data_IF_887796316880
#
_entry.id   IF_887796316880
#
_cell.length_a   1.000
_cell.length_b   1.000
_cell.length_c   1.000
_cell.angle_alpha   90.00
_cell.angle_beta   90.00
_cell.angle_gamma   90.00
#
_symmetry.space_group_name_H-M   'P 1'
#
loop_
_entity.id
_entity.type
_entity.pdbx_description
1 polymer ?
#
# COMPACT_ATOMS: atom_id res chain seq x y z
N UNK A 1 23.23 -20.24 13.21
CA UNK A 1 22.94 -19.66 14.06
C UNK A 1 21.06 -19.86 13.71
N UNK A 2 20.51 -20.77 14.51
CA UNK A 2 19.29 -19.64 13.73
C UNK A 2 18.39 -19.05 14.45
N UNK A 3 18.17 -18.06 13.48
CA UNK A 3 17.48 -16.62 13.91
C UNK A 3 16.19 -17.02 13.69
N UNK A 4 15.51 -17.08 15.04
CA UNK A 4 13.98 -17.14 15.39
C UNK A 4 13.58 -15.73 14.58
N UNK A 5 12.42 -16.23 13.37
CA UNK A 5 11.60 -15.34 13.56
C UNK A 5 10.76 -14.50 14.21
N UNK A 6 10.43 -13.46 13.78
CA UNK A 6 9.58 -13.04 14.90
C UNK A 6 8.45 -12.61 14.65
N UNK A 7 7.22 -13.45 15.37
CA UNK A 7 5.81 -13.75 14.57
C UNK A 7 5.22 -12.49 15.54
N UNK A 8 4.96 -11.56 15.00
CA UNK A 8 3.46 -10.70 15.05
C UNK A 8 2.12 -11.44 14.86
N UNK A 9 1.62 -12.00 16.37
CA UNK A 9 0.45 -12.89 16.07
C UNK A 9 -1.17 -11.61 16.58
N UNK A 10 -1.61 -11.01 15.40
CA UNK A 10 -2.99 -10.56 15.86
C UNK A 10 -4.32 -11.83 15.79
N UNK A 11 -4.71 -11.51 16.62
CA UNK A 11 -5.85 -12.42 17.16
C UNK A 11 -7.33 -11.38 16.46
N UNK A 12 -7.89 -11.97 15.18
CA UNK A 12 -9.38 -11.54 15.16
C UNK A 12 -10.37 -12.56 15.09
N UNK A 13 -11.21 -12.31 16.17
CA UNK A 13 -12.24 -13.07 16.32
C UNK A 13 -13.39 -13.13 14.71
N UNK A 14 -13.31 -14.42 14.20
CA UNK A 14 -14.05 -14.36 13.22
C UNK A 14 -15.49 -14.04 13.68
N UNK A 15 -17.04 -13.55 12.84
CA UNK A 15 -18.09 -13.34 13.69
C UNK A 15 -18.82 -14.74 13.23
N UNK A 16 -18.68 -15.51 13.90
CA UNK A 16 -19.45 -16.58 14.07
C UNK A 16 -19.30 -17.35 15.45
N UNK A 17 -19.44 -17.02 16.76
CA UNK A 17 -20.03 -17.68 17.53
C UNK A 17 -19.72 -17.07 18.90
N UNK A 18 -20.74 -17.32 19.69
CA UNK A 18 -20.40 -16.98 21.36
C UNK A 18 -19.26 -16.86 22.09
N UNK A 19 -18.88 -15.85 22.68
CA UNK A 19 -17.75 -15.72 23.85
C UNK A 19 -17.01 -16.53 24.17
N UNK A 20 -15.47 -16.51 23.61
CA UNK A 20 -14.65 -16.79 24.36
C UNK A 20 -13.15 -15.38 24.42
N UNK A 21 -13.03 -15.56 25.31
CA UNK A 21 -11.78 -14.40 25.38
C UNK A 21 -10.23 -14.52 24.94
N UNK A 22 -10.33 -14.78 24.11
CA UNK A 22 -9.14 -15.16 23.58
C UNK A 22 -7.84 -13.69 23.82
N UNK A 23 -6.85 -14.17 24.23
CA UNK A 23 -5.48 -13.13 24.19
C UNK A 23 -4.76 -13.17 22.91
N UNK A 24 -4.95 -11.81 22.98
CA UNK A 24 -4.28 -11.12 22.21
C UNK A 24 -2.51 -11.07 22.97
N UNK A 25 -1.66 -11.85 22.23
CA UNK A 25 -0.44 -11.68 22.38
C UNK A 25 0.32 -11.39 21.17
N UNK A 26 0.67 -9.54 21.28
CA UNK A 26 1.64 -9.14 20.46
C UNK A 26 2.54 -9.11 20.81
N UNK A 27 3.49 -9.87 21.01
CA UNK A 27 4.86 -9.74 20.75
C UNK A 27 5.39 -8.64 19.66
N UNK A 28 5.26 -7.57 19.69
CA UNK A 28 6.40 -6.92 18.65
C UNK A 28 8.23 -6.54 19.34
N UNK A 29 8.59 -6.83 18.78
CA UNK A 29 10.36 -7.01 18.78
C UNK A 29 10.77 -5.95 17.86
N UNK A 30 11.31 -4.65 17.98
CA UNK A 30 11.59 -4.16 16.61
C UNK A 30 11.26 -4.47 15.11
N UNK A 31 10.93 -3.66 14.73
CA UNK A 31 11.11 -3.77 12.93
C UNK A 31 11.78 -4.14 12.04
N UNK A 32 12.16 -5.36 12.18
CA UNK A 32 13.29 -5.65 11.40
C UNK A 32 13.44 -5.14 9.78
N UNK A 33 14.21 -4.41 9.53
CA UNK A 33 14.75 -4.14 8.38
C UNK A 33 14.99 -5.34 7.99
N UNK A 34 14.47 -5.66 6.54
CA UNK A 34 15.57 -6.95 5.60
C UNK A 34 16.91 -7.12 5.96
N UNK A 35 17.22 -8.37 6.56
CA UNK A 35 18.44 -8.90 7.04
C UNK A 35 19.38 -8.46 5.37
N UNK A 36 20.60 -7.02 6.07
CA UNK A 36 21.09 -6.58 5.01
C UNK A 36 21.75 -5.70 5.06
N UNK A 37 21.19 -4.62 6.04
CA UNK A 37 21.44 -2.94 5.94
C UNK A 37 21.72 -3.56 7.83
N UNK A 38 23.41 -3.38 7.95
CA UNK A 38 23.89 -3.07 9.48
C UNK A 38 22.83 -2.26 9.86
N UNK A 39 22.36 -2.86 10.60
CA UNK A 39 21.22 -1.93 11.96
C UNK A 39 22.06 -0.11 12.08
N UNK A 40 21.36 0.42 11.18
CA UNK A 40 21.20 1.88 12.06
C UNK A 40 19.89 2.18 12.67
N UNK A 41 19.72 1.89 13.77
CA UNK A 41 18.83 2.44 15.07
C UNK A 41 18.54 3.56 14.13
N UNK A 42 16.97 4.19 13.08
CA UNK A 42 16.92 5.34 12.92
C UNK A 42 16.15 5.68 14.64
N UNK A 43 16.60 6.34 15.37
CA UNK A 43 15.37 6.95 16.45
C UNK A 43 14.10 7.60 15.46
N UNK A 44 13.27 7.34 15.92
CA UNK A 44 11.87 8.29 15.65
C UNK A 44 12.32 9.57 15.63
N UNK A 45 13.49 10.09 15.27
CA UNK A 45 14.25 11.46 15.79
C UNK A 45 13.77 12.33 14.46
N UNK A 46 12.57 13.24 14.54
CA UNK A 46 12.72 14.07 13.35
C UNK A 46 13.20 13.91 12.47
N UNK A 47 12.38 13.76 11.44
CA UNK A 47 13.05 14.08 9.92
C UNK A 47 13.76 15.66 10.43
N UNK A 48 14.82 15.67 10.79
CA UNK A 48 15.35 17.26 10.66
C UNK A 48 15.37 16.77 9.21
N UNK A 49 14.62 17.66 8.02
CA UNK A 49 14.80 18.30 7.10
C UNK A 49 16.86 18.17 6.87
N UNK A 50 17.65 17.48 6.36
CA UNK A 50 18.50 17.42 5.91
C UNK A 50 18.50 18.96 4.75
N UNK A 51 19.57 20.01 5.75
CA UNK A 51 19.28 21.16 5.13
C UNK A 51 20.04 20.78 3.71
N UNK A 52 19.01 21.19 2.93
CA UNK A 52 20.02 20.76 1.16
C UNK A 52 21.07 21.63 1.70
N UNK A 53 22.15 21.50 1.24
CA UNK A 53 23.23 22.33 0.78
C UNK A 53 22.75 23.85 0.49
N UNK A 54 22.67 24.60 0.69
CA UNK A 54 22.51 26.71 0.71
C UNK A 54 21.91 26.80 -0.44
N UNK A 55 20.57 26.43 -0.36
CA UNK A 55 19.55 27.83 -0.88
C UNK A 55 20.24 29.29 -0.47
N UNK A 56 21.22 29.75 -0.43
CA UNK A 56 21.41 30.63 -0.81
C UNK A 56 20.79 30.87 -1.87
N UNK A 57 19.77 33.03 -1.67
CA UNK A 57 18.76 33.12 -2.60
C UNK A 57 17.83 32.66 -3.37
N UNK A 58 16.53 32.40 -3.19
CA UNK A 58 15.37 32.53 -3.55
C UNK A 58 15.03 32.06 -4.91
N UNK A 59 15.55 31.15 -5.57
CA UNK A 59 15.37 30.46 -6.88
C UNK A 59 15.22 29.66 -6.90
N UNK A 60 13.92 28.99 -7.55
CA UNK A 60 12.81 27.60 -6.90
C UNK A 60 14.32 26.69 -7.76
N UNK A 61 14.33 25.50 -7.21
CA UNK A 61 15.41 24.76 -7.25
C UNK A 61 14.71 23.87 -8.50
N UNK A 62 15.19 24.46 -9.83
CA UNK A 62 14.64 23.68 -11.13
C UNK A 62 15.19 22.32 -11.26
N UNK A 63 14.07 21.28 -11.13
CA UNK A 63 14.48 20.32 -11.33
C UNK A 63 14.98 19.99 -12.70
N UNK A 64 16.19 19.50 -13.09
CA UNK A 64 16.33 18.89 -14.80
C UNK A 64 15.93 17.14 -14.69
N UNK A 65 15.52 17.04 -15.31
CA UNK A 65 14.95 15.29 -15.42
C UNK A 65 16.30 14.76 -15.80
N UNK A 66 16.80 13.86 -15.56
CA UNK A 66 18.30 12.96 -16.11
C UNK A 66 17.85 12.61 -17.78
N UNK A 67 19.30 12.79 -18.45
CA UNK A 67 19.14 12.17 -20.02
C UNK A 67 18.64 10.74 -19.69
N UNK A 68 17.38 9.97 -20.56
CA UNK A 68 17.51 8.85 -20.58
C UNK A 68 18.70 7.89 -21.49
N UNK A 69 19.12 6.40 -20.69
CA UNK A 69 19.79 6.16 -21.50
C UNK A 69 18.80 5.24 -22.39
N UNK A 70 17.77 5.20 -22.56
CA UNK A 70 16.71 4.66 -23.79
C UNK A 70 16.77 5.68 -24.53
N UNK A 71 17.39 5.41 -26.11
CA UNK A 71 17.23 5.97 -27.28
C UNK A 71 15.91 6.77 -27.55
N UNK A 72 15.53 7.93 -27.84
CA UNK A 72 14.45 8.24 -28.17
C UNK A 72 12.91 7.45 -29.13
N UNK A 73 13.76 5.89 -29.92
CA UNK A 73 13.14 5.24 -30.82
C UNK A 73 12.88 4.41 -29.71
N UNK A 74 13.68 3.67 -28.68
CA UNK A 74 12.90 2.88 -27.80
C UNK A 74 12.20 3.19 -26.50
N UNK A 75 12.47 4.63 -26.53
CA UNK A 75 11.18 5.84 -25.97
C UNK A 75 10.02 5.70 -26.25
N UNK A 76 9.95 5.91 -27.49
CA UNK A 76 8.25 5.66 -28.55
C UNK A 76 7.98 4.31 -28.43
N UNK A 77 9.11 3.49 -28.64
CA UNK A 77 7.99 1.38 -28.59
C UNK A 77 7.78 1.33 -27.39
N UNK A 78 8.20 1.96 -26.29
CA UNK A 78 8.22 1.45 -24.73
C UNK A 78 6.26 2.57 -24.49
N UNK A 79 6.13 3.53 -24.62
CA UNK A 79 5.15 4.35 -24.89
C UNK A 79 3.93 4.00 -25.64
N UNK A 80 4.59 3.45 -26.77
CA UNK A 80 3.36 2.65 -27.56
C UNK A 80 2.67 1.38 -26.96
N UNK A 81 3.79 0.14 -26.30
CA UNK A 81 3.40 -0.86 -25.72
C UNK A 81 2.50 -0.36 -24.75
N UNK A 82 2.85 0.93 -23.68
CA UNK A 82 2.00 1.26 -22.75
C UNK A 82 0.67 1.47 -23.25
N UNK A 83 0.73 2.13 -23.98
CA UNK A 83 -0.95 2.75 -24.82
C UNK A 83 -1.50 1.36 -25.41
N UNK A 84 -0.78 0.28 -25.93
CA UNK A 84 -1.45 -0.72 -26.48
C UNK A 84 -1.79 -1.54 -24.95
N UNK A 85 -1.04 -2.10 -24.03
CA UNK A 85 -1.57 -2.51 -23.17
C UNK A 85 -2.96 -1.70 -22.32
N UNK A 86 -2.87 -0.65 -22.47
CA UNK A 86 -3.95 0.29 -21.73
C UNK A 86 -5.09 -0.04 -22.34
N UNK A 87 -4.74 0.03 -24.04
CA UNK A 87 -6.39 -0.72 -24.79
C UNK A 87 -6.75 -1.94 -24.56
N UNK A 88 -5.54 -2.52 -23.92
CA UNK A 88 -6.51 -3.94 -23.79
C UNK A 88 -7.40 -4.19 -22.83
N UNK A 89 -7.08 -3.12 -22.17
CA UNK A 89 -8.15 -3.23 -20.32
C UNK A 89 -8.88 -1.63 -20.61
N UNK A 90 -9.07 -1.35 -22.10
CA UNK A 90 -10.07 0.31 -22.17
C UNK A 90 -11.41 -0.24 -21.56
N UNK A 91 -11.76 -1.67 -21.67
CA UNK A 91 -13.55 -2.11 -21.54
C UNK A 91 -13.42 -1.58 -20.56
N UNK A 92 -12.42 -1.25 -18.97
CA UNK A 92 -12.84 -1.49 -17.84
C UNK A 92 -13.12 0.05 -17.61
N UNK A 93 -12.69 0.84 -18.09
CA UNK A 93 -12.47 2.49 -18.17
C UNK A 93 -13.65 3.23 -18.71
N UNK A 94 -14.38 2.27 -19.64
CA UNK A 94 -15.43 3.16 -20.61
C UNK A 94 -17.13 3.21 -20.03
N UNK A 95 -17.08 2.05 -18.77
CA UNK A 95 -17.99 1.98 -18.26
C UNK A 95 -18.65 3.40 -17.51
N UNK A 96 -20.09 3.60 -17.61
CA UNK A 96 -20.82 5.07 -17.98
C UNK A 96 -20.59 5.21 -16.15
N UNK A 97 -20.68 4.39 -15.28
CA UNK A 97 -20.66 3.99 -14.03
C UNK A 97 -19.86 4.70 -13.37
N UNK A 98 -18.43 4.37 -13.82
CA UNK A 98 -17.44 4.99 -13.19
C UNK A 98 -17.01 6.52 -13.71
N UNK A 99 -17.55 7.15 -14.14
CA UNK A 99 -17.41 8.86 -14.64
C UNK A 99 -17.67 9.68 -13.52
N UNK A 100 -16.69 10.43 -12.24
CA UNK A 100 -17.32 10.90 -11.64
C UNK A 100 -16.52 11.94 -12.10
N UNK A 101 -16.77 12.84 -12.75
CA UNK A 101 -16.27 14.29 -13.94
C UNK A 101 -16.24 15.32 -12.43
N UNK A 102 -15.40 15.25 -12.21
CA UNK A 102 -15.43 16.76 -11.26
C UNK A 102 -15.10 17.58 -11.99
N UNK A 103 -15.83 18.55 -12.95
CA UNK A 103 -15.43 19.50 -13.98
C UNK A 103 -14.38 20.67 -13.48
N UNK A 104 -14.18 20.87 -12.00
CA UNK A 104 -13.63 22.04 -11.67
C UNK A 104 -11.91 21.46 -11.32
N UNK A 105 -11.39 20.45 -11.47
CA UNK A 105 -10.35 19.81 -11.42
C UNK A 105 -9.27 20.28 -12.59
N UNK A 106 -9.59 20.29 -13.72
CA UNK A 106 -8.53 20.55 -14.84
C UNK A 106 -8.07 18.78 -15.24
N UNK A 107 -8.18 18.07 -14.41
CA UNK A 107 -7.69 16.77 -14.42
C UNK A 107 -8.80 15.65 -15.29
N UNK A 108 -8.24 14.60 -16.11
CA UNK A 108 -8.82 13.72 -17.05
C UNK A 108 -9.86 12.69 -15.79
N UNK A 109 -11.29 12.73 -16.23
CA UNK A 109 -12.40 11.71 -14.92
C UNK A 109 -11.71 10.70 -14.75
N UNK A 110 -11.51 10.70 -13.36
CA UNK A 110 -11.04 9.95 -12.15
C UNK A 110 -12.15 8.60 -11.92
N UNK A 111 -11.47 7.38 -12.77
CA UNK A 111 -12.81 6.23 -12.81
C UNK A 111 -12.16 5.44 -10.96
N UNK A 112 -13.22 5.67 -10.58
CA UNK A 112 -12.81 4.54 -9.52
C UNK A 112 -12.64 3.01 -10.21
N UNK A 113 -11.53 2.02 -9.70
CA UNK A 113 -11.26 1.38 -10.68
C UNK A 113 -12.12 0.04 -8.96
N UNK A 114 -13.38 -0.71 -9.16
CA UNK A 114 -13.24 -1.75 -8.08
C UNK A 114 -12.07 -2.79 -8.02
N UNK A 115 -11.57 -3.57 -7.01
CA UNK A 115 -10.29 -4.35 -6.49
C UNK A 115 -11.21 -5.55 -7.54
N UNK A 116 -11.61 -6.09 -7.71
CA UNK A 116 -12.23 -7.08 -8.84
C UNK A 116 -11.84 -6.49 -10.30
N UNK A 117 -11.83 -5.18 -10.73
CA UNK A 117 -11.42 -4.46 -11.89
C UNK A 117 -10.47 -4.52 -12.04
N UNK A 118 -9.27 -4.16 -11.14
CA UNK A 118 -7.81 -4.29 -10.98
C UNK A 118 -7.45 -5.81 -11.02
N UNK A 119 -8.19 -6.07 -10.60
CA UNK A 119 -7.71 -8.17 -10.33
C UNK A 119 -7.83 -8.28 -12.28
N UNK A 120 -8.78 -7.95 -12.87
CA UNK A 120 -9.08 -8.42 -14.31
C UNK A 120 -8.13 -7.47 -14.97
N UNK A 121 -7.66 -6.41 -14.83
CA UNK A 121 -6.51 -5.73 -15.61
C UNK A 121 -5.64 -6.47 -15.25
N UNK A 122 -5.35 -6.38 -14.64
CA UNK A 122 -3.46 -7.55 -13.81
C UNK A 122 -3.41 -8.92 -14.85
N UNK A 123 -5.12 -9.55 -14.70
CA UNK A 123 -4.74 -10.64 -15.40
C UNK A 123 -4.76 -10.80 -16.78
N UNK A 124 -5.50 -9.60 -17.41
CA UNK A 124 -5.43 -9.47 -18.92
C UNK A 124 -4.13 -9.27 -19.40
N UNK A 125 -2.96 -8.40 -18.77
CA UNK A 125 -2.02 -8.39 -18.86
C UNK A 125 -1.21 -9.19 -18.87
N UNK A 126 -1.58 -9.79 -17.36
CA UNK A 126 -0.37 -11.02 -17.31
C UNK A 126 -0.52 -12.01 -18.07
N UNK A 127 -1.55 -12.20 -18.58
CA UNK A 127 -2.19 -13.31 -19.46
C UNK A 127 -1.68 -13.41 -20.90
N UNK A 128 -1.23 -11.71 -21.36
CA UNK A 128 -0.66 -11.60 -22.50
C UNK A 128 0.88 -11.29 -22.50
N UNK A 129 1.45 -12.19 -21.74
CA UNK A 129 2.51 -12.09 -20.97
C UNK A 129 3.43 -10.58 -20.63
N UNK A 130 2.90 -9.66 -19.97
CA UNK A 130 3.44 -8.68 -19.27
C UNK A 130 3.49 -8.72 -18.01
N UNK A 131 4.51 -8.19 -17.05
CA UNK A 131 4.55 -7.87 -16.42
C UNK A 131 3.62 -7.19 -15.25
N UNK A 132 2.60 -7.66 -14.92
CA UNK A 132 1.35 -6.23 -13.97
C UNK A 132 1.32 -6.88 -12.36
N UNK A 133 0.74 -5.47 -12.00
CA UNK A 133 0.30 -5.70 -10.24
C UNK A 133 -0.31 -4.51 -9.85
N UNK A 134 -1.16 -4.96 -9.11
CA UNK A 134 -1.57 -3.63 -8.34
C UNK A 134 -1.27 -4.18 -6.68
N UNK A 135 -1.84 -3.17 -5.87
CA UNK A 135 -1.65 -3.43 -4.65
C UNK A 135 -1.84 -4.56 -4.01
N UNK A 136 -3.09 -4.86 -4.28
CA UNK A 136 -4.09 -6.23 -3.83
C UNK A 136 -3.85 -7.52 -4.03
N UNK A 137 -2.90 -7.55 -5.12
CA UNK A 137 -2.69 -8.56 -5.93
C UNK A 137 -1.31 -9.23 -5.82
N UNK A 138 -1.20 -10.35 -6.18
CA UNK A 138 0.52 -10.95 -6.82
C UNK A 138 0.95 -10.58 -7.93
N UNK A 139 1.79 -10.21 -8.29
CA UNK A 139 2.48 -9.86 -9.54
C UNK A 139 2.27 -11.03 -10.69
N UNK A 140 1.93 -10.53 -11.62
CA UNK A 140 1.82 -11.51 -12.60
C UNK A 140 3.50 -11.72 -13.72
N UNK A 141 3.68 -12.77 -14.01
CA UNK A 141 5.22 -12.60 -13.88
C UNK A 141 6.71 -12.50 -14.15
N UNK A 142 6.30 -12.34 -13.08
CA UNK A 142 7.36 -11.99 -11.39
C UNK A 142 8.56 -12.40 -12.38
N UNK A 143 8.72 -13.74 -12.41
CA UNK A 143 9.98 -13.68 -13.04
C UNK A 143 10.88 -13.26 -14.04
N UNK A 144 10.35 -12.30 -14.50
CA UNK A 144 11.08 -11.22 -15.43
C UNK A 144 11.68 -10.14 -14.72
N UNK A 145 10.70 -9.90 -13.35
CA UNK A 145 11.71 -9.05 -12.37
C UNK A 145 12.85 -9.60 -12.07
N UNK A 146 12.87 -10.82 -11.16
CA UNK A 146 14.18 -11.78 -11.06
C UNK A 146 14.81 -11.42 -11.83
N UNK A 147 14.73 -12.29 -13.47
CA UNK A 147 15.54 -11.97 -13.92
C UNK A 147 16.30 -10.73 -14.62
N UNK A 148 15.65 -9.47 -14.80
CA UNK A 148 16.25 -7.90 -15.18
C UNK A 148 17.38 -8.09 -13.74
N UNK A 149 16.72 -8.57 -12.51
CA UNK A 149 17.60 -7.89 -11.38
C UNK A 149 18.74 -9.17 -11.27
N UNK A 150 19.07 -10.36 -11.70
CA UNK A 150 19.78 -10.74 -11.53
C UNK A 150 21.07 -10.40 -12.83
N UNK A 151 20.65 -9.88 -13.95
CA UNK A 151 21.45 -9.64 -15.07
C UNK A 151 22.03 -8.20 -14.68
N UNK A 152 20.96 -7.51 -14.19
CA UNK A 152 21.58 -6.31 -13.37
C UNK A 152 22.68 -6.12 -11.85
N UNK A 153 22.80 -7.42 -11.47
CA UNK A 153 23.79 -7.74 -10.44
C UNK A 153 25.13 -8.31 -10.85
N UNK A 154 24.85 -8.85 -12.02
CA UNK A 154 26.18 -9.61 -12.79
C UNK A 154 26.71 -8.27 -13.44
N UNK A 155 26.09 -7.10 -14.28
CA UNK A 155 26.70 -5.75 -14.64
C UNK A 155 26.37 -6.21 -16.77
N UNK A 156 25.00 -6.93 -16.38
CA UNK A 156 24.41 -7.01 -17.55
C UNK A 156 23.40 -6.29 -18.34
N UNK A 157 23.35 -5.39 -19.10
CA UNK A 157 22.45 -4.67 -19.47
C UNK A 157 21.24 -5.26 -19.70
N UNK A 158 19.51 -5.00 -18.88
CA UNK A 158 18.79 -5.65 -18.44
C UNK A 158 17.39 -4.60 -18.66
N UNK A 159 16.18 -5.19 -19.05
CA UNK A 159 15.06 -4.03 -19.10
C UNK A 159 14.08 -5.15 -18.48
N UNK A 160 12.92 -4.61 -17.67
CA UNK A 160 11.86 -5.22 -17.38
C UNK A 160 10.86 -3.81 -17.50
N UNK A 161 9.39 -4.05 -18.07
CA UNK A 161 8.61 -3.24 -17.54
C UNK A 161 7.45 -3.92 -16.98
N UNK A 162 6.77 -2.86 -15.87
CA UNK A 162 5.63 -3.12 -14.79
C UNK A 162 4.71 -2.63 -15.00
N UNK A 163 3.33 -3.20 -15.59
CA UNK A 163 1.89 -2.32 -15.44
C UNK A 163 1.24 -2.17 -14.52
N UNK A 164 0.71 -1.34 -14.23
CA UNK A 164 -0.08 -0.92 -12.54
C UNK A 164 -1.24 -0.49 -13.08
N UNK A 165 -2.13 -0.89 -12.79
CA UNK A 165 -3.92 0.12 -12.36
C UNK A 165 -3.76 0.81 -10.82
N UNK A 166 -4.25 1.23 -10.64
CA UNK A 166 -4.64 2.49 -9.39
C UNK A 166 -6.03 2.34 -9.00
N UNK A 167 -6.31 2.38 -7.81
CA UNK A 167 -7.93 2.89 -7.38
C UNK A 167 -8.14 3.57 -8.19
N UNK A 168 -7.70 4.89 -8.33
CA UNK A 168 -8.18 6.04 -8.64
C UNK A 168 -7.98 6.72 -10.13
N UNK A 169 -8.31 4.80 -11.13
CA UNK A 169 -8.71 4.64 -12.45
C UNK A 169 -6.98 4.92 -13.02
N UNK A 170 -5.97 5.72 -12.73
CA UNK A 170 -4.89 6.19 -13.30
C UNK A 170 -4.03 4.15 -13.56
N UNK A 171 -3.46 4.12 -14.89
CA UNK A 171 -2.61 3.48 -15.19
C UNK A 171 -0.93 3.57 -15.75
N UNK A 172 -0.61 3.43 -15.51
CA UNK A 172 0.99 3.59 -15.31
C UNK A 172 1.67 1.99 -16.25
N UNK A 173 2.57 2.79 -16.52
CA UNK A 173 3.88 1.48 -16.55
C UNK A 173 5.25 1.93 -16.13
N UNK A 174 5.75 1.59 -15.45
CA UNK A 174 7.46 1.89 -15.03
C UNK A 174 8.35 0.40 -15.67
N UNK A 175 9.20 1.27 -16.53
CA UNK A 175 10.32 0.40 -16.80
C UNK A 175 11.50 0.89 -16.72
N UNK A 176 12.31 -0.51 -15.27
CA UNK A 176 13.38 -0.55 -15.24
C UNK A 176 14.59 -0.90 -16.32
N UNK A 177 15.21 0.26 -16.31
CA UNK A 177 16.97 -0.12 -17.57
C UNK A 177 17.83 -0.04 -16.91
N UNK A 178 18.93 -0.97 -16.97
CA UNK A 178 19.97 -0.94 -16.68
C UNK A 178 21.13 -1.21 -17.89
N UNK A 179 21.84 0.45 -17.93
CA UNK A 179 22.75 0.12 -19.37
C UNK A 179 23.43 0.78 -19.10
N UNK A 180 25.18 0.22 -19.29
CA UNK A 180 26.09 1.70 -19.46
C UNK A 180 26.88 2.38 -17.82
N UNK A 181 26.25 0.51 -16.77
CA UNK A 181 26.39 1.46 -15.35
C UNK A 181 25.55 2.38 -15.29
N UNK A 182 24.51 2.53 -15.51
CA UNK A 182 23.60 3.86 -15.16
C UNK A 182 22.42 2.96 -14.96
N UNK A 183 21.54 3.25 -13.91
CA UNK A 183 20.55 2.35 -13.08
C UNK A 183 19.07 3.50 -13.86
N UNK A 184 18.19 3.37 -14.28
CA UNK A 184 17.33 4.37 -14.25
C UNK A 184 15.35 3.45 -14.24
N UNK A 185 14.62 4.23 -13.55
CA UNK A 185 13.21 4.12 -14.73
C UNK A 185 12.63 4.95 -15.65
N UNK A 186 12.09 4.49 -16.16
CA UNK A 186 11.38 5.38 -17.10
C UNK A 186 9.69 5.25 -17.21
N UNK A 187 8.98 5.99 -16.85
CA UNK A 187 7.79 6.00 -16.08
C UNK A 187 6.62 6.57 -17.23
N UNK A 188 5.84 6.00 -17.53
CA UNK A 188 4.65 6.21 -18.50
C UNK A 188 3.17 6.41 -17.44
N UNK A 189 2.77 7.59 -17.05
CA UNK A 189 1.23 7.64 -16.64
C UNK A 189 0.34 7.69 -18.00
N UNK A 190 -0.61 7.24 -17.92
CA UNK A 190 -1.78 6.58 -19.19
C UNK A 190 -2.90 7.51 -18.30
N UNK A 191 -4.44 8.10 -18.93
CA UNK A 191 -4.86 8.75 -18.65
C UNK A 191 -5.85 8.20 -19.82
N UNK A 192 -7.78 8.81 -19.61
CA UNK A 192 -8.09 8.56 -20.46
C UNK A 192 -9.51 9.75 -20.91
N UNK A 193 -9.65 9.46 -22.03
CA UNK A 193 -10.54 10.46 -22.80
C UNK A 193 -12.10 10.11 -22.68
N UNK A 194 -12.86 10.84 -22.59
CA UNK A 194 -14.72 10.96 -22.20
C UNK A 194 -14.96 9.40 -23.30
N UNK A 195 -14.18 8.97 -24.34
CA UNK A 195 -14.78 7.93 -24.93
C UNK A 195 -14.07 6.51 -24.69
N UNK A 196 -13.13 6.72 -23.56
CA UNK A 196 -12.08 5.39 -22.97
C UNK A 196 -10.84 5.00 -23.90
N UNK A 197 -10.51 6.20 -24.47
CA UNK A 197 -9.45 6.13 -25.78
C UNK A 197 -8.16 6.51 -24.37
N UNK A 198 -7.04 5.85 -24.61
CA UNK A 198 -6.02 6.22 -23.63
C UNK A 198 -4.95 6.85 -24.14
N UNK A 199 -4.55 8.07 -23.34
CA UNK A 199 -3.63 9.22 -23.57
C UNK A 199 -2.43 9.13 -22.79
N UNK A 200 -0.98 8.82 -23.22
CA UNK A 200 0.25 9.74 -22.51
C UNK A 200 -0.25 10.74 -21.74
N UNK A 201 -0.23 11.05 -20.50
CA UNK A 201 -0.67 12.05 -19.59
C UNK A 201 1.10 12.23 -19.04
N UNK A 202 2.12 11.35 -18.71
CA UNK A 202 3.34 11.88 -18.71
C UNK A 202 4.35 10.77 -19.02
N UNK A 203 5.22 11.20 -19.33
CA UNK A 203 6.47 10.34 -19.53
C UNK A 203 7.79 10.88 -18.62
N UNK A 204 8.73 10.34 -17.85
CA UNK A 204 9.55 10.88 -17.14
C UNK A 204 10.74 9.53 -16.93
N UNK A 205 11.89 10.31 -16.78
CA UNK A 205 12.94 9.28 -16.23
C UNK A 205 13.15 9.89 -15.00
N UNK A 206 13.55 8.98 -13.51
CA UNK A 206 14.50 9.07 -12.84
C UNK A 206 15.82 8.19 -12.46
N UNK A 207 17.00 8.71 -11.85
CA UNK A 207 18.03 7.90 -11.57
C UNK A 207 17.52 7.17 -10.74
N UNK A 208 18.53 5.64 -10.34
CA UNK A 208 17.86 4.95 -9.14
C UNK A 208 19.37 4.85 -8.76
N UNK A 209 19.43 5.51 -7.71
CA UNK A 209 20.43 5.61 -6.32
C UNK A 209 20.78 4.18 -6.12
N UNK A 210 19.81 3.08 -5.89
CA UNK A 210 19.90 1.61 -4.95
C UNK A 210 19.31 1.37 -6.08
N UNK A 211 19.18 -0.63 -5.66
CA UNK A 211 18.05 -1.08 -5.83
C UNK A 211 18.02 -2.36 -5.24
N UNK A 212 17.38 -3.35 -4.80
CA UNK A 212 18.10 -4.89 -4.20
C UNK A 212 16.67 -5.17 -4.37
N UNK A 213 16.32 -6.58 -4.45
CA UNK A 213 15.38 -7.69 -4.40
C UNK A 213 15.96 -8.09 -3.05
N UNK A 214 14.80 -8.69 -2.01
CA UNK A 214 15.20 -8.78 -0.83
C UNK A 214 14.83 -10.48 -0.86
N UNK A 215 15.26 -10.71 0.20
CA UNK A 215 14.72 -12.72 0.50
C UNK A 215 13.48 -12.69 0.81
N UNK A 216 12.85 -11.65 0.78
CA UNK A 216 11.65 -11.81 1.18
C UNK A 216 10.52 -11.50 0.04
N UNK A 217 11.47 -11.06 -0.89
CA UNK A 217 10.89 -10.75 -2.43
C UNK A 217 10.06 -9.62 -2.75
N UNK A 218 10.92 -8.54 -2.10
CA UNK A 218 10.62 -7.27 -2.22
C UNK A 218 11.49 -6.84 -3.18
N UNK A 219 11.11 -5.88 -4.46
CA UNK A 219 12.27 -5.37 -5.24
C UNK A 219 11.79 -4.00 -4.91
N UNK A 220 12.97 -3.46 -3.87
CA UNK A 220 13.07 -1.89 -3.03
C UNK A 220 14.27 -1.02 -4.17
N UNK A 221 13.39 -0.30 -4.54
CA UNK A 221 14.79 1.15 -5.04
C UNK A 221 14.53 2.12 -4.28
N UNK A 222 15.99 3.11 -5.13
CA UNK A 222 15.55 4.38 -4.14
C UNK A 222 15.88 5.03 -5.19
N UNK A 223 15.08 6.23 -5.53
CA UNK A 223 15.49 7.31 -6.23
C UNK A 223 16.74 8.25 -6.28
N UNK A 224 17.41 8.47 -7.25
CA UNK A 224 18.34 9.47 -6.47
C UNK A 224 17.88 10.88 -6.51
N UNK A 225 16.97 11.45 -7.04
CA UNK A 225 16.12 12.85 -6.26
C UNK A 225 14.63 12.61 -6.26
N UNK A 226 14.19 13.38 -4.52
CA UNK A 226 12.77 12.92 -4.89
C UNK A 226 12.07 14.21 -5.82
N UNK A 227 11.16 13.98 -6.42
CA UNK A 227 10.96 15.36 -7.23
C UNK A 227 8.79 14.88 -6.71
N UNK A 228 8.84 16.72 -6.62
CA UNK A 228 7.52 17.21 -5.79
C UNK A 228 6.93 16.43 -4.59
N UNK A 229 6.22 15.82 -4.68
CA UNK A 229 5.51 14.64 -3.30
C UNK A 229 6.10 13.30 -3.49
N UNK A 230 6.77 13.02 -4.49
CA UNK A 230 7.17 11.74 -4.42
C UNK A 230 7.82 10.31 -3.18
N UNK A 231 7.81 9.76 -3.14
CA UNK A 231 8.80 8.77 -2.30
C UNK A 231 10.03 8.98 -2.84
N UNK A 232 11.51 9.01 -1.88
CA UNK A 232 12.43 8.95 -1.78
C UNK A 232 13.13 7.04 -2.12
N UNK A 233 12.31 6.28 -1.85
CA UNK A 233 12.03 4.73 -1.43
C UNK A 233 10.50 4.74 -2.05
N UNK A 234 10.85 3.28 -3.15
CA UNK A 234 9.70 2.63 -3.53
C UNK A 234 10.05 1.16 -3.65
N UNK A 235 8.73 0.19 -3.89
CA UNK A 235 9.06 -1.14 -3.88
C UNK A 235 8.18 -1.81 -4.84
N UNK A 236 8.45 -2.93 -4.81
CA UNK A 236 7.61 -4.35 -5.26
C UNK A 236 7.45 -5.50 -4.74
N UNK A 237 6.01 -6.06 -4.35
CA UNK A 237 6.17 -6.77 -3.74
C UNK A 237 6.23 -7.94 -5.44
N UNK A 238 6.87 -8.71 -5.02
CA UNK A 238 7.55 -9.18 -6.74
C UNK A 238 7.35 -10.89 -6.56
N UNK A 239 7.91 -11.64 -5.46
CA UNK A 239 7.50 -12.86 -5.04
C UNK A 239 6.12 -13.00 -4.91
N UNK A 240 5.08 -13.97 -5.13
CA UNK A 240 3.96 -13.98 -5.00
C UNK A 240 3.66 -14.74 -3.34
N UNK A 241 2.76 -14.48 -2.21
CA UNK A 241 2.05 -14.95 -1.45
C UNK A 241 0.84 -16.00 -1.87
N UNK A 242 0.59 -17.00 -0.64
CA UNK A 242 -0.36 -17.10 -0.64
C UNK A 242 -1.99 -16.82 -0.92
N UNK A 243 -2.53 -16.53 -2.17
CA UNK A 243 -3.48 -16.19 -2.40
C UNK A 243 -4.60 -15.86 -0.97
N UNK A 244 -4.96 -16.56 -0.17
CA UNK A 244 -5.29 -16.52 1.20
C UNK A 244 -4.66 -15.23 2.10
N UNK A 245 -3.35 -15.23 1.92
CA UNK A 245 -2.61 -14.33 2.71
C UNK A 245 -2.67 -12.84 2.10
N UNK A 246 -2.74 -12.75 1.03
CA UNK A 246 -3.04 -11.65 -0.01
C UNK A 246 -4.76 -10.70 0.89
N UNK A 247 -5.62 -11.87 0.44
CA UNK A 247 -7.11 -12.02 1.22
C UNK A 247 -7.03 -11.44 2.26
N UNK A 248 -6.42 -11.91 3.25
CA UNK A 248 -6.34 -11.25 4.59
C UNK A 248 -5.70 -10.09 4.88
N UNK A 249 -4.22 -10.34 3.90
CA UNK A 249 -3.66 -8.91 3.86
C UNK A 249 -4.92 -7.52 3.61
N UNK A 250 -5.98 -8.03 2.61
CA UNK A 250 -6.57 -6.80 1.89
C UNK A 250 -7.84 -6.63 3.02
N UNK A 251 -8.12 -7.56 3.85
CA UNK A 251 -9.04 -7.48 4.57
C UNK A 251 -9.13 -6.84 5.99
N UNK A 252 -7.75 -7.10 6.60
CA UNK A 252 -7.91 -7.02 7.91
C UNK A 252 -6.04 -5.64 8.18
N UNK A 253 -5.47 -5.54 7.03
CA UNK A 253 -4.19 -4.58 6.56
C UNK A 253 -4.24 -3.78 5.91
N UNK A 254 -4.43 -4.02 5.01
CA UNK A 254 -4.37 -2.78 3.67
C UNK A 254 -5.48 -1.79 4.03
N UNK A 255 -6.55 -1.88 4.32
CA UNK A 255 -7.57 -0.61 4.61
C UNK A 255 -7.27 -0.41 6.04
N UNK A 256 -6.17 -0.13 6.71
CA UNK A 256 -5.75 0.62 8.01
C UNK A 256 -5.22 1.99 8.01
N UNK A 257 -6.18 2.42 8.61
CA UNK A 257 -5.69 4.17 8.56
C UNK A 257 -3.98 3.97 9.50
N UNK A 258 -3.63 5.51 9.27
CA UNK A 258 -2.13 5.19 10.12
C UNK A 258 -2.29 4.87 11.55
N UNK A 259 -3.68 5.45 12.15
CA UNK A 259 -3.88 5.18 13.79
C UNK A 259 -4.02 4.04 13.70
N UNK A 260 -5.01 3.36 12.81
CA UNK A 260 -5.27 1.61 13.32
C UNK A 260 -4.03 0.80 12.99
N UNK A 261 -2.76 1.66 12.31
CA UNK A 261 -1.59 0.57 11.99
C UNK A 261 -1.16 0.47 13.61
N UNK A 262 -1.10 1.27 14.26
CA UNK A 262 -0.26 1.18 15.45
C UNK A 262 -0.71 -0.12 16.28
N UNK A 263 -1.80 -0.77 16.15
CA UNK A 263 -2.30 -1.79 16.36
C UNK A 263 -1.20 -2.59 15.92
N UNK A 264 -0.04 -2.81 14.64
CA UNK A 264 0.75 -3.65 14.49
C UNK A 264 2.04 -3.42 15.07
N UNK A 265 2.18 -2.04 15.06
CA UNK A 265 3.49 -1.49 15.63
C UNK A 265 3.80 -1.29 16.84
N UNK A 266 2.66 -1.46 17.64
CA UNK A 266 2.91 -1.49 19.42
C UNK A 266 2.81 -2.73 19.78
N UNK A 267 3.18 -3.01 21.09
CA UNK A 267 3.53 -3.88 21.67
C UNK A 267 2.54 -3.64 23.01
N UNK A 268 1.78 -4.65 22.38
CA UNK A 268 -0.02 -4.59 23.41
C UNK A 268 -0.57 -6.14 23.52
N UNK A 269 -1.19 -6.15 24.61
CA UNK A 269 -2.22 -7.01 24.74
C UNK A 269 -3.31 -6.84 25.86
N UNK A 270 -4.17 -7.46 26.40
CA UNK A 270 -5.26 -7.23 26.97
C UNK A 270 -4.83 -6.45 28.81
N UNK A 271 -4.07 -6.30 28.59
CA UNK A 271 -3.22 -6.02 30.16
C UNK A 271 -2.92 -4.11 29.64
N UNK A 272 -2.83 -4.06 28.52
CA UNK A 272 -2.52 -2.30 28.33
C UNK A 272 -2.69 -1.96 26.78
N UNK A 273 -3.85 -2.10 26.24
CA UNK A 273 -5.13 -1.76 25.56
C UNK A 273 -5.16 -0.69 25.16
N UNK A 274 -5.35 0.26 26.07
CA UNK A 274 -5.55 1.59 26.18
C UNK A 274 -4.61 2.66 25.49
N UNK A 275 -3.25 1.85 25.24
CA UNK A 275 -1.93 2.23 24.61
C UNK A 275 -2.38 2.46 23.89
N UNK A 276 -2.95 1.48 22.43
CA UNK A 276 -3.08 1.55 21.43
C UNK A 276 -5.29 1.99 21.30
N UNK A 277 -6.02 1.88 22.08
CA UNK A 277 -6.82 2.58 21.51
C UNK A 277 -7.04 3.92 21.10
N UNK A 278 -8.26 4.65 20.47
CA UNK A 278 -8.43 5.69 19.50
C UNK A 278 -9.42 5.92 19.03
N UNK A 279 -10.56 6.63 19.50
CA UNK A 279 -11.62 7.03 19.09
C UNK A 279 -11.83 6.68 17.44
N UNK A 280 -11.15 7.87 16.71
CA UNK A 280 -10.72 7.26 15.16
C UNK A 280 -10.63 6.08 14.50
N UNK A 281 -10.24 4.63 15.11
CA UNK A 281 -10.28 3.56 14.85
C UNK A 281 -11.39 2.90 13.99
N UNK A 282 -12.40 3.61 15.06
CA UNK A 282 -13.82 2.61 14.76
C UNK A 282 -14.05 2.35 13.36
N UNK A 283 -13.76 3.79 12.74
CA UNK A 283 -14.10 3.70 11.25
C UNK A 283 -13.73 2.36 10.19
N UNK A 284 -12.12 2.20 10.60
CA UNK A 284 -11.69 1.04 10.04
C UNK A 284 -12.21 -0.34 10.63
N UNK A 285 -12.74 -0.60 11.78
CA UNK A 285 -13.24 -1.56 12.43
C UNK A 285 -14.42 -1.70 11.56
N UNK A 286 -15.31 -0.68 11.36
CA UNK A 286 -16.58 -0.86 10.96
C UNK A 286 -16.41 -1.43 10.05
N UNK A 287 -15.60 -0.80 9.05
CA UNK A 287 -15.27 -1.41 7.53
C UNK A 287 -14.86 -2.77 7.61
N UNK A 288 -14.07 -3.12 8.28
CA UNK A 288 -13.27 -4.83 8.64
C UNK A 288 -14.95 -5.68 8.95
N UNK A 289 -15.54 -4.69 9.82
CA UNK A 289 -16.71 -5.84 10.36
C UNK A 289 -17.90 -5.66 9.09
N UNK A 290 -18.47 -4.69 8.59
CA UNK A 290 -19.29 -4.84 7.99
C UNK A 290 -19.14 -5.11 6.22
N UNK A 291 -17.89 -4.49 5.84
CA UNK A 291 -17.59 -4.19 4.14
C UNK A 291 -17.91 -2.92 4.11
N UNK A 292 -18.07 -2.38 4.58
CA UNK A 292 -19.13 -0.48 4.47
C UNK A 292 -18.33 0.54 4.83
N UNK A 293 -18.18 1.68 4.02
CA UNK A 293 -17.51 2.70 5.08
C UNK A 293 -18.89 3.52 5.87
N UNK A 294 -18.12 3.93 7.18
CA UNK A 294 -19.09 4.59 8.45
C UNK A 294 -19.45 5.62 7.72
N UNK A 295 -20.73 6.17 7.94
CA UNK A 295 -21.01 7.30 7.12
C UNK A 295 -21.86 8.05 8.42
N UNK A 296 -21.18 9.10 9.04
CA UNK A 296 -21.76 9.93 10.25
C UNK A 296 -23.16 11.10 10.01
N UNK A 297 -23.89 10.45 10.73
CA UNK A 297 -25.35 11.43 10.44
C UNK A 297 -24.97 12.55 11.35
N UNK A 298 -23.95 12.59 11.85
CA UNK A 298 -23.39 13.92 12.70
C UNK A 298 -24.36 14.74 14.26
N UNK A 299 -25.17 13.18 14.41
CA UNK A 299 -25.30 13.02 15.78
C UNK A 299 -24.11 12.70 16.99
N UNK A 300 -23.60 11.71 16.16
CA UNK A 300 -22.17 10.97 16.76
C UNK A 300 -22.55 9.45 16.35
N UNK A 301 -21.79 8.71 16.89
CA UNK A 301 -22.10 6.92 17.23
C UNK A 301 -22.65 6.36 18.43
N UNK A 302 -23.53 5.71 18.02
CA UNK A 302 -24.47 5.29 19.27
C UNK A 302 -23.77 4.30 20.06
N UNK A 303 -23.78 4.36 21.43
CA UNK A 303 -23.16 3.39 22.58
C UNK A 303 -22.69 1.75 22.16
N UNK A 304 -24.25 1.50 21.59
CA UNK A 304 -24.15 0.14 21.75
C UNK A 304 -23.45 -0.40 20.40
N UNK A 305 -23.42 0.56 19.28
CA UNK A 305 -22.99 0.26 17.77
C UNK A 305 -21.20 0.26 18.35
N UNK A 306 -21.19 1.19 18.37
CA UNK A 306 -19.70 1.38 18.99
C UNK A 306 -18.82 0.35 19.63
N UNK A 307 -19.53 -0.24 20.99
CA UNK A 307 -19.00 -1.00 22.02
C UNK A 307 -18.85 -2.31 21.34
N UNK A 308 -20.48 -2.79 20.82
CA UNK A 308 -20.51 -4.27 19.98
C UNK A 308 -19.43 -4.08 19.02
N UNK A 309 -18.82 -3.06 18.20
CA UNK A 309 -17.93 -3.86 16.94
C UNK A 309 -16.57 -3.47 18.07
N UNK A 310 -16.49 -2.76 18.54
CA UNK A 310 -15.12 -2.51 19.00
C UNK A 310 -14.61 -3.99 20.36
N UNK A 311 -15.62 -4.32 20.66
CA UNK A 311 -15.35 -5.48 21.67
C UNK A 311 -15.42 -7.08 20.98
N UNK A 312 -15.95 -6.77 19.49
CA UNK A 312 -15.74 -7.82 18.44
C UNK A 312 -13.99 -8.09 18.30
N UNK A 313 -13.02 -7.05 18.12
CA UNK A 313 -11.82 -6.87 17.98
C UNK A 313 -11.07 -6.66 18.74
N UNK A 314 -11.61 -6.29 19.91
CA UNK A 314 -10.21 -5.67 20.20
C UNK A 314 -10.80 -6.33 22.56
N UNK A 315 -9.86 -6.61 22.82
CA UNK A 315 -10.58 -7.56 24.39
C UNK A 315 -10.57 -6.47 25.28
N UNK A 316 -11.44 -5.26 25.44
CA UNK A 316 -11.68 -4.46 25.87
C UNK A 316 -13.18 -3.97 26.70
N UNK A 317 -13.24 -3.78 27.82
CA UNK A 317 -14.74 -4.12 28.05
C UNK A 317 -15.64 -2.36 27.77
N UNK A 318 -16.87 -2.31 27.80
CA UNK A 318 -17.28 -0.84 27.43
C UNK A 318 -16.98 0.21 28.38
N UNK A 319 -16.90 -0.35 29.82
CA UNK A 319 -16.32 0.75 30.78
C UNK A 319 -14.59 1.69 30.30
N UNK A 320 -14.14 0.86 29.40
CA UNK A 320 -12.70 0.99 28.80
C UNK A 320 -12.73 1.88 28.38
N UNK A 321 -13.90 1.33 26.71
CA UNK A 321 -13.83 2.38 25.74
C UNK A 321 -14.72 3.67 26.17
N UNK A 322 -15.42 3.98 27.22
CA UNK A 322 -16.33 5.04 27.47
C UNK A 322 -15.03 6.44 27.98
N UNK A 323 -13.96 5.36 28.79
CA UNK A 323 -12.87 5.94 29.60
C UNK A 323 -12.10 6.64 28.56
N UNK A 324 -11.53 5.87 27.48
CA UNK A 324 -10.87 6.08 25.96
C UNK A 324 -10.90 7.03 25.04
N UNK A 325 -12.42 6.43 24.55
CA UNK A 325 -12.75 6.91 23.30
C UNK A 325 -13.68 8.08 23.27
N UNK A 326 -13.56 9.28 24.10
CA UNK A 326 -14.46 10.31 23.90
C UNK A 326 -16.02 10.29 24.07
N UNK A 327 -16.55 9.22 25.15
CA UNK A 327 -18.02 8.76 24.76
C UNK A 327 -18.47 10.12 26.05
N UNK A 328 -19.66 10.42 25.44
CA UNK A 328 -20.69 11.80 25.81
C UNK A 328 -22.24 10.72 26.58
N UNK A 329 -22.48 10.76 28.20
CA UNK A 329 -23.15 10.36 28.72
C UNK A 329 -24.47 10.72 28.65
N UNK A 330 -24.53 11.96 27.95
CA UNK A 330 -25.53 12.88 28.15
C UNK A 330 -26.41 12.58 26.96
N UNK A 331 -25.99 11.96 26.01
CA UNK A 331 -26.54 11.44 24.22
C UNK A 331 -26.31 9.96 24.65
N UNK A 332 -25.51 9.43 25.36
CA UNK A 332 -25.55 8.14 25.38
C UNK A 332 -24.91 7.30 23.83
N UNK A 333 -23.48 8.71 23.40
CA UNK A 333 -22.81 8.43 21.91
C UNK A 333 -21.35 8.42 22.38
N UNK A 334 -20.23 7.96 21.44
CA UNK A 334 -19.35 8.36 20.75
C UNK A 334 -18.91 9.83 19.74
N UNK A 335 -18.37 10.68 20.64
CA UNK A 335 -18.05 11.27 18.68
C UNK A 335 -17.29 10.66 17.89
N UNK A 336 -17.44 11.17 16.96
CA UNK A 336 -17.15 10.65 15.82
C UNK A 336 -15.71 11.43 15.57
N UNK A 337 -14.53 10.78 14.99
CA UNK A 337 -13.84 10.75 14.73
C UNK A 337 -13.20 10.53 13.13
N UNK A 338 -12.83 11.33 12.17
CA UNK A 338 -12.42 10.63 11.04
C UNK A 338 -11.07 9.94 10.99
N UNK A 339 -10.70 9.27 10.50
CA UNK A 339 -9.54 7.95 10.55
C UNK A 339 -8.96 9.30 9.27
N UNK A 340 -7.94 10.19 9.73
CA UNK A 340 -6.79 10.59 8.90
C UNK A 340 -5.21 9.85 8.55
N UNK A 341 -5.32 10.12 7.15
CA UNK A 341 -3.96 9.99 6.65
C UNK A 341 -3.88 8.15 6.46
N UNK A 342 -3.44 8.04 5.07
CA UNK A 342 -2.38 6.89 4.72
C UNK A 342 -1.18 6.03 5.65
N UNK A 343 -1.25 4.62 6.07
CA UNK A 343 0.28 4.87 6.67
C UNK A 343 1.24 4.84 5.67
N UNK A 344 2.47 5.44 6.08
CA UNK A 344 3.85 5.57 5.59
C UNK A 344 4.47 3.99 5.51
N UNK A 345 5.16 4.05 4.54
CA UNK A 345 5.63 2.64 4.12
C UNK A 345 7.02 2.39 5.48
N UNK A 346 7.28 0.88 5.03
CA UNK A 346 6.56 -0.23 4.83
C UNK A 346 4.93 -0.60 5.68
N UNK A 347 4.82 -1.01 4.16
CA UNK A 347 3.14 -1.69 5.32
C UNK A 347 2.92 -3.35 5.13
N UNK A 348 3.00 -3.56 6.48
CA UNK A 348 3.00 -4.91 6.35
C UNK A 348 1.81 -5.81 5.72
N UNK A 349 1.96 -7.42 5.44
CA UNK A 349 1.57 -8.21 4.71
C UNK A 349 1.53 -9.21 5.62
N UNK A 350 0.15 -9.70 5.51
CA UNK A 350 0.18 -11.56 6.01
C UNK A 350 0.77 -12.55 5.27
N UNK A 351 1.46 -12.82 5.96
CA UNK A 351 2.61 -13.94 5.15
C UNK A 351 2.12 -15.43 5.35
N UNK A 352 1.37 -15.44 6.47
CA UNK A 352 0.90 -16.87 7.20
C UNK A 352 -0.11 -16.86 8.16
N UNK A 353 -0.78 -17.74 8.30
CA UNK A 353 -2.16 -17.71 9.05
C UNK A 353 -2.51 -18.84 9.56
N UNK A 354 -3.02 -18.91 11.19
CA UNK A 354 -3.35 -20.12 10.90
C UNK A 354 -4.95 -19.61 11.65
N UNK A 355 -5.98 -20.94 11.62
CA UNK A 355 -6.80 -20.86 12.26
C UNK A 355 -7.20 -21.26 13.62
N UNK A 356 -7.86 -20.91 14.76
CA UNK A 356 -7.97 -21.67 15.74
C UNK A 356 -9.12 -22.36 16.17
N UNK A 357 -8.87 -23.38 17.13
CA UNK A 357 -10.02 -23.77 17.20
C UNK A 357 -11.31 -23.38 17.76
N UNK A 358 -11.14 -21.88 18.23
CA UNK A 358 -12.11 -21.26 18.93
C UNK A 358 -12.87 -20.12 17.59
N UNK A 359 -12.19 -20.82 16.76
CA UNK A 359 -12.99 -19.81 15.50
C UNK A 359 -12.05 -18.66 15.07
N UNK A 360 -11.39 -17.93 15.72
CA UNK A 360 -10.39 -16.56 16.35
C UNK A 360 -9.19 -17.30 14.95
N UNK A 361 -8.60 -15.65 13.91
CA UNK A 361 -7.51 -15.98 13.09
C UNK A 361 -6.21 -15.46 13.82
N UNK A 362 -5.14 -16.50 13.64
CA UNK A 362 -4.14 -15.41 14.03
C UNK A 362 -3.23 -15.22 12.57
N UNK A 363 -2.58 -14.02 12.92
CA UNK A 363 -2.38 -13.58 11.27
C UNK A 363 -0.59 -13.36 11.73
N UNK A 364 0.09 -14.30 10.97
CA UNK A 364 1.96 -13.66 10.64
C UNK A 364 2.15 -12.59 10.14
N UNK A 365 1.89 -11.34 10.25
CA UNK A 365 2.62 -9.95 9.66
C UNK A 365 4.49 -9.78 9.70
N UNK A 366 4.63 -9.25 8.08
CA UNK A 366 5.99 -9.09 8.02
C UNK A 366 5.78 -7.60 7.54
#
# INVERSE_FOLDING_TARGET
>A
MKRTLQKCSVCFLSALSLAAVGHVVGEMKEAVYPAGSRGVKVPFARIESQEQPGAADGEPYAYTEPECVLSMDEQKKIQNEAVSAAEMCAGYYSAEESVNSSKDSGYASVIELTEQQRRDIVNVLGNNGMVSVSDDMNMRNYEEVENFYSQYRIGQEALVTIYEPFIDGTFSSRTFVYRQGILQTYYIGIGWQDNGIPVIQAARTNDIAEIRLTEKGYLIYTNAVIVAHGNLKEYYRVKPLPETCRELTQKYVSGLSYVSYMVMITDWDSGNVEEILRPCMFEDVYRIHTGEVFVPDGEGIPAELYESIMMTYFPVTAEQLREYCNYDAATDTYKYEMSISQPLPPFPEVVDYKENVDGTLTLFVD
#
